data_IF_486186203632
#
_entry.id   IF_486186203632
#
_cell.length_a   1.000
_cell.length_b   1.000
_cell.length_c   1.000
_cell.angle_alpha   90.00
_cell.angle_beta   90.00
_cell.angle_gamma   90.00
#
_symmetry.space_group_name_H-M   'P 1'
#
loop_
_entity.id
_entity.type
_entity.pdbx_description
1 polymer ?
#
# COMPACT_ATOMS: atom_id res chain seq x y z
N UNK A 1 66.27 6.22 -2.43
CA UNK A 1 65.15 7.03 -1.99
C UNK A 1 64.04 7.37 -2.92
N UNK A 2 63.06 6.45 -2.95
CA UNK A 2 62.02 7.18 -3.94
C UNK A 2 60.45 7.69 -2.89
N UNK A 3 60.30 9.05 -3.48
CA UNK A 3 58.98 9.76 -2.40
C UNK A 3 58.02 8.86 -3.28
N UNK A 4 56.93 8.12 -2.83
CA UNK A 4 55.50 8.07 -2.63
C UNK A 4 54.77 9.43 -3.01
N UNK A 5 54.73 10.02 -4.23
CA UNK A 5 53.43 10.95 -4.64
C UNK A 5 52.33 10.30 -3.80
N UNK A 6 51.57 10.34 -3.19
CA UNK A 6 50.04 10.29 -2.88
C UNK A 6 48.99 10.86 -3.59
N UNK A 7 48.75 10.74 -4.30
CA UNK A 7 47.28 11.73 -5.20
C UNK A 7 46.27 10.28 -6.14
N UNK A 8 45.90 9.87 -5.30
CA UNK A 8 44.33 9.87 -5.54
C UNK A 8 43.15 9.88 -4.44
N UNK A 9 43.76 11.33 -4.62
CA UNK A 9 41.60 11.58 -4.19
C UNK A 9 40.89 11.93 -5.18
N UNK A 10 40.17 10.79 -4.89
CA UNK A 10 38.91 10.77 -6.21
C UNK A 10 37.90 11.82 -5.76
N UNK A 11 38.25 13.25 -6.02
CA UNK A 11 36.91 14.00 -6.16
C UNK A 11 35.74 13.88 -7.02
N UNK A 12 34.74 13.59 -5.61
CA UNK A 12 33.53 13.97 -6.24
C UNK A 12 33.22 14.54 -6.97
N UNK A 13 32.55 14.33 -8.72
CA UNK A 13 32.49 15.29 -9.35
C UNK A 13 30.34 15.08 -9.05
N UNK A 14 29.46 16.37 -8.41
CA UNK A 14 28.84 16.82 -8.34
C UNK A 14 27.97 16.44 -9.67
N UNK A 15 26.68 15.79 -10.10
CA UNK A 15 26.32 15.18 -11.29
C UNK A 15 24.93 16.85 -11.16
N UNK A 16 25.02 16.90 -12.42
CA UNK A 16 24.43 18.47 -12.61
C UNK A 16 23.19 18.78 -12.20
N UNK A 17 22.99 20.15 -11.47
CA UNK A 17 22.05 20.15 -10.84
C UNK A 17 20.63 21.07 -11.87
N UNK A 18 21.03 20.43 -13.13
CA UNK A 18 20.03 21.24 -14.15
C UNK A 18 19.00 20.23 -14.67
N UNK A 19 19.44 18.74 -14.36
CA UNK A 19 18.46 17.66 -14.51
C UNK A 19 17.27 17.22 -13.92
N UNK A 20 18.13 17.82 -12.01
CA UNK A 20 17.19 18.21 -11.05
C UNK A 20 15.89 18.98 -11.28
N UNK A 21 16.53 20.31 -11.59
CA UNK A 21 15.75 21.25 -11.73
C UNK A 21 14.22 20.79 -13.13
N UNK A 22 14.62 20.58 -13.71
CA UNK A 22 13.88 19.86 -14.81
C UNK A 22 12.95 19.08 -14.35
N UNK A 23 13.21 17.63 -13.91
CA UNK A 23 12.31 16.56 -13.28
C UNK A 23 11.51 17.01 -12.32
N UNK A 24 12.23 18.23 -11.06
CA UNK A 24 10.86 19.03 -10.22
C UNK A 24 10.14 19.84 -11.21
N UNK A 25 9.95 20.78 -12.11
CA UNK A 25 9.33 20.94 -13.03
C UNK A 25 8.22 20.48 -13.49
N UNK A 26 8.71 19.24 -14.08
CA UNK A 26 7.93 17.85 -14.62
C UNK A 26 6.79 17.55 -13.30
N UNK A 27 7.13 17.20 -12.67
CA UNK A 27 6.32 16.75 -11.38
C UNK A 27 5.42 18.05 -10.92
N UNK A 28 6.18 19.04 -10.90
CA UNK A 28 4.79 20.13 -10.77
C UNK A 28 4.18 20.20 -11.54
N UNK A 29 4.07 20.69 -12.83
CA UNK A 29 3.03 20.57 -13.79
C UNK A 29 2.14 19.56 -14.14
N UNK A 30 2.76 18.26 -14.26
CA UNK A 30 1.79 17.25 -14.14
C UNK A 30 0.96 16.82 -12.94
N UNK A 31 1.34 17.59 -11.31
CA UNK A 31 0.56 17.62 -10.49
C UNK A 31 -0.73 18.59 -10.48
N UNK A 32 -0.14 20.19 -11.08
CA UNK A 32 -0.94 20.80 -11.65
C UNK A 32 -2.23 20.63 -12.35
N UNK A 33 -1.94 19.45 -13.66
CA UNK A 33 -2.65 18.71 -14.63
C UNK A 33 -3.80 18.40 -13.43
N UNK A 34 -3.77 16.97 -12.61
CA UNK A 34 -4.26 16.12 -12.31
C UNK A 34 -5.22 17.44 -11.09
N UNK A 35 -4.59 18.79 -10.71
CA UNK A 35 -5.19 19.57 -9.66
C UNK A 35 -6.50 20.12 -10.72
N UNK A 36 -6.07 20.84 -11.65
CA UNK A 36 -7.39 21.42 -12.37
C UNK A 36 -8.16 20.50 -13.24
N UNK A 37 -7.94 19.16 -13.46
CA UNK A 37 -9.15 18.34 -13.78
C UNK A 37 -9.75 17.33 -12.70
N UNK A 38 -9.50 17.91 -11.91
CA UNK A 38 -10.05 17.31 -10.42
C UNK A 38 -9.37 15.66 -9.84
N UNK A 39 -8.57 15.62 -10.85
CA UNK A 39 -8.09 14.35 -10.23
C UNK A 39 -7.66 14.03 -8.55
N UNK A 40 -6.82 14.97 -8.19
CA UNK A 40 -6.50 15.04 -6.71
C UNK A 40 -7.89 14.71 -5.53
N UNK A 41 -9.19 15.32 -6.08
CA UNK A 41 -10.23 15.92 -5.33
C UNK A 41 -10.74 14.27 -5.28
N UNK A 42 -10.85 13.35 -6.66
CA UNK A 42 -10.92 12.06 -7.04
C UNK A 42 -9.77 11.03 -6.05
N UNK A 43 -8.95 11.98 -5.84
CA UNK A 43 -7.79 10.31 -5.15
C UNK A 43 -7.84 10.94 -4.00
N UNK A 44 -8.01 11.78 -2.99
CA UNK A 44 -8.32 12.27 -1.70
C UNK A 44 -9.77 11.35 -1.65
N UNK A 45 -10.75 11.72 -2.06
CA UNK A 45 -11.85 10.90 -2.28
C UNK A 45 -12.08 9.70 -1.57
N UNK A 46 -11.39 9.25 -2.91
CA UNK A 46 -11.70 7.13 -2.51
C UNK A 46 -10.76 6.83 -1.47
N UNK A 47 -9.49 7.69 -1.65
CA UNK A 47 -9.03 7.35 -0.08
C UNK A 47 -9.79 7.27 1.13
N UNK A 48 -10.95 8.16 1.52
CA UNK A 48 -11.77 8.81 2.55
C UNK A 48 -12.47 7.24 2.16
N UNK A 49 -13.18 7.33 1.30
CA UNK A 49 -14.27 6.40 0.98
C UNK A 49 -13.63 4.61 1.06
N UNK A 50 -12.06 4.37 0.92
CA UNK A 50 -11.67 3.15 1.55
C UNK A 50 -11.60 3.17 3.09
N UNK A 51 -11.18 4.01 3.76
CA UNK A 51 -11.77 4.38 4.66
C UNK A 51 -12.58 3.86 5.80
N UNK A 52 -13.55 4.60 5.20
CA UNK A 52 -14.96 4.37 5.74
C UNK A 52 -15.57 3.30 4.94
N UNK A 53 -15.34 2.24 4.13
CA UNK A 53 -16.05 1.34 3.75
C UNK A 53 -15.19 -0.30 3.71
N UNK A 54 -13.69 -0.34 3.37
CA UNK A 54 -13.13 -1.62 3.21
C UNK A 54 -13.27 -1.47 5.32
N UNK A 55 -13.65 -1.04 6.67
CA UNK A 55 -13.18 -0.99 7.57
C UNK A 55 -14.48 -1.15 8.46
N UNK A 56 -15.53 -0.93 7.92
CA UNK A 56 -16.77 -1.37 8.27
C UNK A 56 -17.26 -2.39 8.73
N UNK A 57 -17.19 -2.85 9.84
CA UNK A 57 -17.36 -3.93 11.15
C UNK A 57 -18.10 -4.72 10.13
N UNK A 58 -19.81 -4.08 9.39
CA UNK A 58 -20.65 -4.94 8.96
C UNK A 58 -20.35 -5.06 7.70
N UNK A 59 -19.49 -4.80 6.70
CA UNK A 59 -19.01 -5.45 5.73
C UNK A 59 -17.54 -6.52 5.97
N UNK A 60 -17.18 -6.30 7.29
CA UNK A 60 -15.91 -7.03 7.77
C UNK A 60 -16.53 -8.79 7.48
N UNK A 61 -17.96 -9.04 8.04
CA UNK A 61 -18.40 -10.35 8.07
C UNK A 61 -18.82 -10.71 6.47
N UNK A 62 -18.33 -9.70 5.61
CA UNK A 62 -18.63 -10.22 4.09
C UNK A 62 -17.33 -10.55 3.18
N UNK A 63 -16.38 -10.23 4.01
CA UNK A 63 -14.86 -10.52 3.50
C UNK A 63 -14.42 -11.27 4.62
N UNK A 64 -14.25 -11.52 5.69
CA UNK A 64 -13.64 -12.41 6.65
C UNK A 64 -14.76 -13.35 7.10
N UNK A 65 -14.15 -14.86 7.18
CA UNK A 65 -15.03 -15.73 7.94
C UNK A 65 -15.21 -15.39 9.68
N UNK A 66 -16.19 -15.56 10.38
CA UNK A 66 -16.21 -15.22 11.45
C UNK A 66 -14.98 -15.88 12.39
N UNK A 67 -14.72 -17.13 12.35
CA UNK A 67 -13.70 -18.15 12.61
C UNK A 67 -12.76 -16.89 12.79
N UNK A 68 -12.14 -16.34 11.71
CA UNK A 68 -10.78 -15.31 11.94
C UNK A 68 -11.10 -13.79 12.61
N UNK A 69 -12.38 -13.95 13.00
CA UNK A 69 -12.63 -12.60 14.01
C UNK A 69 -12.59 -12.21 15.32
N UNK A 70 -11.48 -13.50 16.05
CA UNK A 70 -11.11 -13.62 17.07
C UNK A 70 -9.81 -12.53 17.72
N UNK A 71 -9.89 -12.20 18.75
CA UNK A 71 -9.51 -11.10 19.18
C UNK A 71 -7.43 -11.46 18.96
N UNK A 72 -7.00 -12.08 18.63
CA UNK A 72 -6.00 -12.89 18.48
C UNK A 72 -5.50 -12.40 17.20
N UNK A 73 -6.82 -12.67 16.07
CA UNK A 73 -6.10 -12.86 14.12
C UNK A 73 -6.33 -11.79 13.76
N UNK A 74 -7.50 -10.62 14.50
CA UNK A 74 -8.25 -9.51 14.74
C UNK A 74 -6.98 -8.43 14.03
N UNK A 75 -6.13 -8.23 14.76
CA UNK A 75 -4.89 -7.71 13.97
C UNK A 75 -4.19 -7.56 12.78
N UNK A 76 -3.96 -9.16 12.66
CA UNK A 76 -3.48 -9.72 10.92
C UNK A 76 -4.54 -9.64 9.92
N UNK A 77 -5.65 -9.56 10.65
CA UNK A 77 -6.81 -9.37 9.50
C UNK A 77 -6.97 -8.05 8.68
N UNK A 78 -6.91 -7.17 9.86
CA UNK A 78 -6.75 -5.63 10.12
C UNK A 78 -5.54 -5.05 9.43
N UNK A 79 -4.23 -5.33 9.35
CA UNK A 79 -2.87 -5.11 8.91
C UNK A 79 -2.76 -6.00 7.18
N UNK A 80 -4.09 -6.89 6.68
CA UNK A 80 -3.65 -7.17 5.62
C UNK A 80 -4.37 -6.45 5.08
N UNK A 81 -6.05 -6.12 5.33
CA UNK A 81 -6.94 -4.97 4.33
C UNK A 81 -6.36 -4.13 4.48
N UNK A 82 -5.20 -3.51 4.99
CA UNK A 82 -4.51 -1.87 5.20
C UNK A 82 -3.73 -2.66 3.62
N UNK A 83 -2.89 -3.22 4.19
CA UNK A 83 -1.63 -3.93 2.93
C UNK A 83 -2.29 -3.48 1.71
N UNK A 84 -3.36 -4.47 1.41
CA UNK A 84 -4.47 -4.72 0.40
C UNK A 84 -4.55 -3.66 -0.07
N UNK A 85 -5.27 -2.53 0.36
CA UNK A 85 -5.72 -1.40 -0.08
C UNK A 85 -4.20 -0.65 -0.65
N UNK A 86 -3.39 -0.31 0.24
CA UNK A 86 -2.29 0.43 -0.20
C UNK A 86 -1.50 -0.36 -1.91
N UNK A 87 -1.15 -1.79 -1.96
CA UNK A 87 -1.51 -2.05 -3.27
C UNK A 87 -2.13 -2.06 -4.16
N UNK A 88 -3.16 -2.03 -4.18
CA UNK A 88 -4.57 -1.76 -5.01
C UNK A 88 -4.67 -0.24 -5.47
N UNK A 89 -4.09 0.96 -4.95
CA UNK A 89 -4.07 1.92 -4.77
C UNK A 89 -2.80 2.15 -6.03
N UNK A 90 -1.61 1.38 -5.63
CA UNK A 90 -0.26 1.61 -6.11
C UNK A 90 -0.16 0.88 -7.81
N UNK A 91 -1.15 -0.83 -7.49
CA UNK A 91 -1.15 -1.20 -9.20
C UNK A 91 -2.04 -0.63 -9.78
N UNK A 92 -3.38 0.16 -9.63
CA UNK A 92 -4.25 0.64 -10.34
C UNK A 92 -4.73 1.71 -10.36
N UNK A 93 -4.17 2.68 -9.65
CA UNK A 93 -4.23 4.22 -9.85
C UNK A 93 -3.05 4.69 -11.05
N UNK A 94 -3.54 5.49 -12.07
CA UNK A 94 -2.44 5.89 -12.87
C UNK A 94 -1.40 6.49 -12.87
N UNK A 95 -1.12 7.20 -11.87
CA UNK A 95 -0.57 8.30 -11.53
C UNK A 95 0.35 7.92 -9.86
N UNK A 96 1.53 7.62 -9.99
CA UNK A 96 2.03 7.20 -8.46
C UNK A 96 1.48 8.82 -7.64
N UNK A 97 1.64 9.41 -7.66
CA UNK A 97 1.23 11.01 -7.01
C UNK A 97 -0.30 10.78 -6.53
N UNK A 98 -1.19 10.52 -7.43
CA UNK A 98 -2.83 10.33 -7.06
C UNK A 98 -2.54 9.44 -5.99
N UNK A 99 -1.85 8.02 -6.26
CA UNK A 99 -1.63 6.76 -5.39
C UNK A 99 -1.02 7.16 -3.95
N UNK A 100 -0.62 8.13 -4.07
CA UNK A 100 -0.02 9.06 -2.67
C UNK A 100 -1.02 9.53 -1.82
N UNK A 101 -1.20 10.82 -2.89
CA UNK A 101 -2.66 11.40 -2.06
C UNK A 101 -3.79 10.01 -1.44
N UNK A 102 -4.52 9.36 -2.31
CA UNK A 102 -5.02 8.77 -2.06
C UNK A 102 -4.81 7.63 -0.47
N UNK A 103 -3.29 6.94 -0.55
CA UNK A 103 -3.10 6.12 0.90
C UNK A 103 -2.58 7.41 1.28
N UNK A 104 -2.10 8.67 2.11
CA UNK A 104 -2.33 9.62 2.62
C UNK A 104 -3.69 10.17 3.39
N UNK A 105 -4.63 10.09 2.40
CA UNK A 105 -6.15 10.35 2.95
C UNK A 105 -6.70 9.09 3.31
N UNK A 106 -6.42 8.08 3.11
CA UNK A 106 -7.00 6.76 3.83
C UNK A 106 -6.11 6.59 5.44
N UNK A 107 -5.18 6.79 5.44
CA UNK A 107 -4.39 6.77 7.03
C UNK A 107 -4.88 7.96 7.56
N UNK A 108 -5.01 9.97 7.18
CA UNK A 108 -5.51 10.34 8.15
C UNK A 108 -6.84 10.12 8.50
N UNK A 109 -7.85 10.01 7.60
CA UNK A 109 -9.36 9.75 7.37
C UNK A 109 -9.46 8.52 9.08
N UNK A 110 -8.06 7.47 8.82
CA UNK A 110 -7.68 6.27 9.78
C UNK A 110 -8.00 6.89 11.03
N UNK A 111 -6.79 7.38 11.21
CA UNK A 111 -6.55 8.36 12.44
C UNK A 111 -7.96 9.19 12.77
N UNK A 112 -8.44 10.08 12.13
CA UNK A 112 -9.50 10.71 12.80
C UNK A 112 -10.43 10.40 13.23
N UNK A 113 -11.23 9.10 12.53
CA UNK A 113 -11.80 8.46 13.05
C UNK A 113 -11.85 7.36 14.41
N UNK A 114 -10.19 7.37 14.98
CA UNK A 114 -9.76 6.64 16.10
C UNK A 114 -10.28 5.39 15.68
N UNK A 115 -9.77 4.81 14.65
CA UNK A 115 -9.84 3.62 14.48
C UNK A 115 -9.24 2.49 15.32
N UNK A 116 -9.80 1.57 15.76
CA UNK A 116 -8.88 1.01 16.93
C UNK A 116 -8.02 -0.38 16.63
N UNK A 117 -8.44 -0.56 15.17
CA UNK A 117 -6.76 -1.13 14.93
C UNK A 117 -5.85 -0.71 14.05
N UNK A 118 -5.97 0.61 13.78
CA UNK A 118 -5.27 1.19 13.05
C UNK A 118 -3.42 0.75 13.92
N UNK A 119 -3.31 1.71 14.67
CA UNK A 119 -2.26 1.69 15.84
C UNK A 119 -1.38 0.12 15.91
N UNK A 120 -2.22 -0.82 16.11
CA UNK A 120 -1.67 -2.19 15.88
C UNK A 120 -1.05 -2.54 15.08
N UNK A 121 -1.65 -2.28 13.46
CA UNK A 121 -1.79 -2.91 11.83
C UNK A 121 -0.60 -2.16 11.80
N UNK A 122 -0.67 -1.08 11.65
CA UNK A 122 0.78 -0.16 11.15
C UNK A 122 1.98 -0.78 11.81
N UNK A 123 2.00 -0.65 13.51
CA UNK A 123 3.17 -0.78 13.88
C UNK A 123 3.49 -2.52 14.42
N UNK A 124 2.92 -3.23 13.44
CA UNK A 124 3.22 -4.68 12.64
C UNK A 124 4.49 -4.63 12.30
N UNK A 125 4.98 -6.13 12.06
CA UNK A 125 6.18 -6.41 11.03
C UNK A 125 5.34 -6.86 10.15
N UNK A 126 3.84 -6.93 9.58
CA UNK A 126 2.97 -7.65 8.81
C UNK A 126 3.64 -7.11 7.69
N UNK A 127 3.39 -5.83 7.45
CA UNK A 127 3.78 -5.04 6.13
C UNK A 127 5.23 -5.44 5.64
N UNK A 128 5.92 -5.80 6.67
CA UNK A 128 7.59 -6.00 5.67
C UNK A 128 7.31 -7.35 5.40
N UNK A 129 6.52 -8.56 5.65
CA UNK A 129 6.01 -9.78 5.25
C UNK A 129 5.52 -10.02 3.42
N UNK A 130 4.62 -9.17 3.48
CA UNK A 130 3.28 -8.99 2.69
C UNK A 130 4.22 -8.24 1.56
N UNK A 131 5.05 -6.77 2.03
CA UNK A 131 6.03 -6.59 0.80
C UNK A 131 7.15 -7.23 0.20
N UNK A 132 7.92 -8.22 1.25
CA UNK A 132 8.60 -9.48 0.54
C UNK A 132 7.76 -10.61 -0.27
N UNK A 133 6.62 -10.42 0.42
CA UNK A 133 5.75 -11.62 -0.65
C UNK A 133 5.39 -11.20 -2.44
N UNK A 134 5.29 -9.50 -2.64
CA UNK A 134 5.34 -9.02 -3.33
C UNK A 134 6.04 -8.91 -3.99
N UNK A 135 7.37 -8.21 -3.56
CA UNK A 135 8.87 -8.01 -4.31
C UNK A 135 9.46 -9.34 -4.84
N UNK A 136 9.45 -10.67 -3.95
CA UNK A 136 9.81 -11.88 -4.74
C UNK A 136 9.48 -12.07 -5.66
N UNK A 137 7.93 -11.53 -6.45
CA UNK A 137 7.99 -11.73 -7.93
C UNK A 137 7.69 -13.29 -8.04
N UNK A 138 7.10 -13.88 -7.05
CA UNK A 138 6.60 -15.42 -7.16
C UNK A 138 5.31 -15.58 -8.36
N UNK A 139 5.38 -16.61 -8.37
CA UNK A 139 4.29 -16.97 -10.15
C UNK A 139 3.02 -16.75 -9.29
N UNK A 140 2.80 -16.83 -7.79
CA UNK A 140 1.13 -16.91 -7.53
C UNK A 140 1.14 -16.18 -6.19
N UNK A 141 1.71 -14.36 -6.56
CA UNK A 141 1.86 -13.48 -5.14
C UNK A 141 0.58 -13.41 -4.07
N UNK A 142 -0.69 -13.77 -4.47
CA UNK A 142 -1.93 -13.91 -3.56
C UNK A 142 -1.98 -15.09 -2.94
N UNK A 143 -0.98 -16.28 -2.97
CA UNK A 143 -0.55 -17.62 -2.47
C UNK A 143 0.41 -17.00 -1.73
N UNK A 144 1.58 -16.32 -2.34
CA UNK A 144 2.62 -16.10 -1.27
C UNK A 144 2.29 -15.17 0.22
N UNK A 145 1.32 -14.24 0.19
CA UNK A 145 0.69 -13.24 0.69
C UNK A 145 -0.05 -14.03 1.66
N UNK A 146 -0.88 -15.43 1.62
CA UNK A 146 -2.07 -16.12 2.29
C UNK A 146 -0.75 -16.90 2.89
N UNK A 147 0.18 -17.39 2.85
CA UNK A 147 1.90 -18.48 3.56
C UNK A 147 1.82 -16.84 4.37
N UNK A 148 2.62 -15.74 4.22
CA UNK A 148 2.45 -14.61 4.76
C UNK A 148 1.63 -14.55 5.79
N UNK A 149 0.19 -14.51 5.88
CA UNK A 149 -0.60 -14.29 6.84
C UNK A 149 -1.00 -15.18 7.76
N UNK A 150 -0.91 -16.92 7.28
CA UNK A 150 -0.88 -17.94 7.88
C UNK A 150 0.33 -17.57 9.00
N UNK A 151 1.72 -17.07 8.82
CA UNK A 151 2.76 -17.14 8.96
C UNK A 151 2.56 -16.18 10.36
N UNK A 152 2.30 -15.07 10.13
CA UNK A 152 1.66 -13.77 11.35
C UNK A 152 0.13 -14.15 12.43
N UNK A 153 -0.23 -15.23 11.84
CA UNK A 153 -1.25 -15.74 12.58
C UNK A 153 -0.80 -17.05 13.58
N UNK A 154 0.12 -17.38 13.56
CA UNK A 154 1.23 -18.74 13.69
C UNK A 154 0.69 -19.72 13.63
N UNK A 155 -0.02 -20.09 12.36
CA UNK A 155 -0.77 -21.28 11.59
C UNK A 155 -0.19 -21.29 10.49
N UNK A 156 0.73 -21.84 10.40
CA UNK A 156 1.89 -21.94 8.75
C UNK A 156 1.45 -22.98 8.02
N UNK A 157 1.17 -24.51 8.81
CA UNK A 157 0.67 -25.57 8.74
C UNK A 157 -0.91 -25.22 8.44
N UNK A 158 -1.65 -24.46 8.68
CA UNK A 158 -3.45 -24.38 8.19
C UNK A 158 -3.86 -23.92 7.23
N UNK A 159 -3.96 -25.14 6.12
CA UNK A 159 -4.41 -24.54 4.76
C UNK A 159 -5.52 -23.41 4.63
N UNK A 160 -6.66 -23.68 5.55
CA UNK A 160 -7.68 -22.99 5.58
C UNK A 160 -6.99 -20.88 6.26
N UNK A 161 -5.87 -21.08 6.93
CA UNK A 161 -5.28 -19.47 6.79
C UNK A 161 -4.58 -18.89 5.65
N UNK A 162 -3.78 -20.09 4.40
CA UNK A 162 -3.40 -19.79 3.86
C UNK A 162 -4.34 -19.31 3.22
N UNK A 163 -5.45 -19.63 2.82
CA UNK A 163 -6.52 -19.86 1.88
C UNK A 163 -7.53 -18.56 1.93
N UNK A 164 -7.84 -18.28 3.60
CA UNK A 164 -8.23 -16.94 3.63
C UNK A 164 -7.39 -15.62 4.03
N UNK A 165 -6.54 -15.83 4.14
CA UNK A 165 -5.02 -14.31 3.60
C UNK A 165 -5.50 -14.21 1.97
N UNK A 166 -5.14 -15.22 1.32
CA UNK A 166 -5.31 -15.19 -0.52
C UNK A 166 -6.67 -14.82 -0.71
N UNK A 167 -7.81 -14.90 -0.16
CA UNK A 167 -9.01 -14.30 -0.74
C UNK A 167 -9.02 -12.94 0.39
N UNK A 168 -8.72 -12.80 1.08
CA UNK A 168 -8.95 -11.61 2.13
C UNK A 168 -8.29 -10.30 0.17
N UNK A 169 -7.41 -10.83 0.77
CA UNK A 169 -5.83 -10.21 -0.40
C UNK A 169 -6.62 -9.62 -1.67
N UNK A 170 -7.35 -10.65 -2.69
CA UNK A 170 -7.63 -11.10 -3.56
C UNK A 170 -8.88 -9.88 -4.07
N UNK A 171 -9.67 -10.48 -3.20
CA UNK A 171 -10.66 -9.16 -2.67
C UNK A 171 -10.82 -7.55 -2.20
N UNK A 172 -9.67 -7.65 -1.22
CA UNK A 172 -9.76 -6.46 -1.37
C UNK A 172 -9.09 -5.31 -2.89
N UNK A 173 -8.15 -6.21 -3.11
CA UNK A 173 -7.73 -5.92 -4.54
C UNK A 173 -8.75 -5.35 -5.45
N UNK A 174 -9.42 -6.92 -5.97
CA UNK A 174 -10.75 -6.20 -6.71
C UNK A 174 -11.76 -5.20 -6.33
N UNK A 175 -11.92 -5.20 -4.89
CA UNK A 175 -13.05 -3.99 -4.42
C UNK A 175 -12.51 -2.48 -5.32
N UNK A 176 -11.45 -2.46 -4.63
CA UNK A 176 -10.67 -1.01 -4.64
C UNK A 176 -10.45 -1.05 -6.59
N UNK A 177 -10.37 -2.42 -6.95
CA UNK A 177 -10.28 -1.66 -8.26
C UNK A 177 -11.23 -0.97 -8.99
N UNK A 178 -12.43 -1.66 -8.51
CA UNK A 178 -14.09 -0.74 -9.18
C UNK A 178 -14.00 -0.14 -8.41
N UNK A 179 -13.87 0.65 -7.72
CA UNK A 179 -13.69 2.03 -7.05
C UNK A 179 -13.26 2.85 -7.51
N UNK A 180 -11.97 2.55 -8.18
CA UNK A 180 -11.34 3.34 -9.32
C UNK A 180 -11.72 3.64 -10.07
N UNK A 181 -12.35 2.69 -11.25
CA UNK A 181 -12.96 2.80 -12.06
C UNK A 181 -14.23 3.64 -12.03
N UNK A 182 -14.72 3.43 -10.83
CA UNK A 182 -16.03 3.84 -10.63
C UNK A 182 -15.43 5.20 -10.80
N UNK A 183 -15.12 6.01 -10.07
CA UNK A 183 -14.30 7.62 -9.84
C UNK A 183 -13.86 7.67 -11.12
N UNK A 184 -13.89 7.38 -12.12
CA UNK A 184 -13.52 8.22 -13.70
C UNK A 184 -12.21 8.94 -13.71
N UNK A 185 -10.81 8.50 -13.66
CA UNK A 185 -10.16 9.12 -13.44
C UNK A 185 -9.87 9.67 -15.13
N UNK A 186 -9.57 11.03 -14.80
CA UNK A 186 -9.08 11.23 -15.98
C UNK A 186 -7.39 11.27 -16.53
N UNK A 187 -7.43 10.86 -17.61
CA UNK A 187 -6.08 10.47 -18.10
C UNK A 187 -5.35 11.24 -18.90
#
# INVERSE_FOLDING_TARGET
MTFHEDSDIKIFKPEEKADQDSAVLAIVEKMNYHRQNGNVDKAKKLGSDIAMNAFDATRKEKFVDETFLVPDIIPQVCALILFSAEAALNYYLPFQQLSAIAINTLHETLISNNAPFYEPAINSTAFSFYYLSVRKGGTDIPKDIGEAFAMLCRREEDELFVNQGKQLYTLVLKTIEQMILDAKFSK
#
